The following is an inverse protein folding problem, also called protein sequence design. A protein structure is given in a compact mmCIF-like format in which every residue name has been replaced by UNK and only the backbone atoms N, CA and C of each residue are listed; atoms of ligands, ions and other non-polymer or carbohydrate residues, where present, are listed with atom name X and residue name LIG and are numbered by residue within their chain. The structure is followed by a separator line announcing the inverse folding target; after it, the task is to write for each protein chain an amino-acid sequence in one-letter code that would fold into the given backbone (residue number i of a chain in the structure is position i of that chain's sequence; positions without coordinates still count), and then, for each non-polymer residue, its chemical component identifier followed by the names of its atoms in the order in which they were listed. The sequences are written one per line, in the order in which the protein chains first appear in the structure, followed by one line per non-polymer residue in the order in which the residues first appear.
data_IF_197444903337
#
_entry.id   IF_197444903337
#
_cell.length_a   1.000
_cell.length_b   1.000
_cell.length_c   1.000
_cell.angle_alpha   90.00
_cell.angle_beta   90.00
_cell.angle_gamma   90.00
#
_symmetry.space_group_name_H-M   'P 1'
#
loop_
_entity.id
_entity.type
_entity.pdbx_description
1 polymer ?
#
# COMPACT_ATOMS: atom_id res chain seq x y z
N UNK A 1 -2.43 -0.82 -28.00
CA UNK A 1 -1.96 -1.25 -26.84
C UNK A 1 -2.85 -1.17 -25.48
N UNK A 2 -3.64 -2.19 -25.17
CA UNK A 2 -4.59 -2.29 -23.96
C UNK A 2 -3.85 -1.52 -22.85
N UNK A 3 -4.00 -0.22 -22.84
CA UNK A 3 -3.97 0.03 -21.31
C UNK A 3 -4.38 -0.93 -20.41
N UNK A 4 -3.08 -2.09 -19.75
CA UNK A 4 -3.39 -2.50 -18.79
C UNK A 4 -4.35 -1.85 -17.38
N UNK A 5 -5.74 -1.54 -17.04
CA UNK A 5 -5.81 -0.67 -15.80
C UNK A 5 -5.04 -1.38 -14.52
N UNK A 6 -4.25 -0.02 -13.92
CA UNK A 6 -4.16 -0.22 -12.59
C UNK A 6 -5.16 -1.16 -11.74
N UNK A 7 -5.15 -2.21 -10.80
CA UNK A 7 -5.78 -2.33 -10.03
C UNK A 7 -5.80 -2.11 -8.82
N UNK A 8 -6.61 -1.91 -7.53
CA UNK A 8 -6.57 -1.10 -6.38
C UNK A 8 -7.53 -2.30 -5.68
N UNK A 9 -7.09 -3.00 -4.51
CA UNK A 9 -7.48 -3.85 -3.98
C UNK A 9 -7.01 -3.37 -2.08
N UNK A 10 -8.45 -3.04 -1.50
CA UNK A 10 -8.80 -3.10 -0.51
C UNK A 10 -7.94 -4.49 0.76
N UNK A 11 -7.53 -4.37 1.42
CA UNK A 11 -7.66 -5.76 2.20
C UNK A 11 -7.36 -5.38 3.98
N UNK A 12 -8.56 -6.95 4.40
CA UNK A 12 -8.38 -6.81 5.44
C UNK A 12 -7.20 -6.83 6.15
N UNK A 13 -6.94 -5.76 6.88
CA UNK A 13 -5.42 -5.34 8.06
C UNK A 13 -5.85 -5.81 9.22
N UNK A 14 -4.77 -6.11 10.06
CA UNK A 14 -5.72 -5.57 11.70
C UNK A 14 -4.33 -4.86 12.10
N UNK A 15 -4.91 -3.75 12.52
CA UNK A 15 -4.01 -2.22 12.81
C UNK A 15 -3.49 -2.85 14.09
N UNK A 16 -1.94 -2.92 14.43
CA UNK A 16 -1.10 -2.83 15.75
C UNK A 16 -1.41 -1.10 16.24
N UNK A 17 -1.36 -1.09 17.84
CA UNK A 17 -0.90 0.20 18.28
C UNK A 17 0.43 0.33 18.18
N UNK A 18 1.66 -0.28 17.64
CA UNK A 18 2.60 0.09 16.71
C UNK A 18 2.55 0.80 15.69
N UNK A 19 1.71 0.04 15.36
CA UNK A 19 1.78 0.39 13.32
C UNK A 19 0.74 2.12 13.21
N UNK A 20 -0.15 2.50 14.53
CA UNK A 20 -0.93 3.56 14.66
C UNK A 20 -0.11 4.81 14.99
N UNK A 21 0.84 4.16 16.20
CA UNK A 21 1.55 5.42 16.93
C UNK A 21 2.74 6.13 15.91
N UNK A 22 3.32 5.19 15.11
CA UNK A 22 4.17 4.99 13.64
C UNK A 22 3.73 6.11 12.82
N UNK A 23 2.30 6.06 12.37
CA UNK A 23 1.49 6.91 11.21
C UNK A 23 0.80 7.72 11.89
N UNK A 24 0.69 7.94 13.20
CA UNK A 24 0.48 9.50 13.87
C UNK A 24 1.74 10.79 13.87
N UNK A 25 2.67 9.60 14.35
CA UNK A 25 4.10 10.19 14.25
C UNK A 25 4.55 10.86 13.02
N UNK A 26 4.23 10.20 11.96
CA UNK A 26 4.70 10.37 10.50
C UNK A 26 3.79 11.33 10.08
N UNK A 27 2.45 11.88 10.53
CA UNK A 27 1.30 12.32 9.90
C UNK A 27 1.77 13.55 10.43
N UNK A 28 2.37 13.94 11.91
CA UNK A 28 2.67 15.00 12.49
C UNK A 28 3.92 15.54 12.02
N UNK A 29 5.19 15.02 11.94
CA UNK A 29 6.31 15.22 10.92
C UNK A 29 6.10 15.97 9.71
N UNK A 30 5.10 15.45 8.70
CA UNK A 30 4.88 15.45 7.46
C UNK A 30 4.49 17.08 7.82
N UNK A 31 3.35 17.08 8.38
CA UNK A 31 2.72 18.24 8.77
C UNK A 31 3.48 19.42 8.57
N UNK A 32 4.47 19.40 9.88
CA UNK A 32 5.43 20.26 10.19
C UNK A 32 6.67 20.45 9.35
N UNK A 33 7.30 19.53 8.60
CA UNK A 33 7.62 19.43 7.62
C UNK A 33 7.59 18.52 6.34
N UNK A 34 7.34 18.78 5.21
CA UNK A 34 6.87 17.60 4.05
C UNK A 34 8.24 17.03 4.12
N UNK A 35 9.36 17.75 4.11
CA UNK A 35 10.28 17.02 3.40
C UNK A 35 11.07 16.05 4.24
N UNK A 36 10.02 15.54 5.63
CA UNK A 36 10.57 14.62 6.60
C UNK A 36 10.41 12.95 5.92
N UNK A 37 9.46 13.39 5.17
CA UNK A 37 8.81 12.14 4.60
C UNK A 37 10.42 11.01 4.18
N UNK A 38 9.98 9.97 4.54
CA UNK A 38 11.16 9.06 4.33
C UNK A 38 11.43 8.54 2.09
N UNK A 39 12.34 8.27 2.37
CA UNK A 39 12.39 8.06 0.74
C UNK A 39 11.27 6.99 0.27
N UNK A 40 10.83 6.78 -0.60
CA UNK A 40 9.71 6.07 -1.32
C UNK A 40 8.50 6.04 -0.56
N UNK A 41 8.05 7.26 0.49
CA UNK A 41 6.68 7.38 1.03
C UNK A 41 6.72 8.58 0.43
N UNK A 42 4.94 8.67 -0.11
CA UNK A 42 5.06 10.15 -0.07
C UNK A 42 3.24 10.08 0.58
N UNK A 43 3.51 11.22 1.60
CA UNK A 43 1.95 11.18 2.46
C UNK A 43 1.60 12.62 1.34
N UNK A 44 -0.31 12.28 1.65
CA UNK A 44 -1.09 13.82 0.99
C UNK A 44 -2.22 13.91 2.02
N UNK A 45 -2.88 14.51 1.38
CA UNK A 45 -4.20 14.76 1.94
C UNK A 45 -5.47 14.94 0.72
N UNK A 46 -6.40 14.06 1.32
CA UNK A 46 -7.23 13.76 0.40
C UNK A 46 -8.27 15.39 0.37
N UNK A 47 -9.37 15.09 -1.04
CA UNK A 47 -9.65 16.81 -0.63
C UNK A 47 -10.91 16.21 0.11
N UNK A 48 -11.37 15.09 1.01
CA UNK A 48 -12.38 15.23 2.23
C UNK A 48 -11.64 15.65 3.71
N UNK A 49 -10.04 15.70 3.63
CA UNK A 49 -9.41 15.93 4.87
C UNK A 49 -8.28 14.69 5.43
N UNK A 50 -8.60 13.64 4.43
CA UNK A 50 -8.23 12.54 5.37
C UNK A 50 -6.61 12.00 4.89
N UNK A 51 -5.89 11.67 5.41
CA UNK A 51 -4.44 11.49 5.97
C UNK A 51 -4.49 10.14 4.22
N UNK A 52 -3.77 10.73 3.68
CA UNK A 52 -3.49 9.46 2.54
C UNK A 52 -1.49 9.50 2.61
N UNK A 53 -1.18 8.24 2.99
CA UNK A 53 0.19 7.70 2.72
C UNK A 53 0.66 6.42 1.68
N UNK A 54 1.44 6.58 1.19
CA UNK A 54 2.02 5.92 -0.18
C UNK A 54 3.23 5.26 -0.42
N UNK A 55 3.21 4.05 -0.39
CA UNK A 55 4.46 3.45 -0.09
C UNK A 55 4.55 3.02 -0.99
N UNK A 56 5.97 3.34 -2.17
CA UNK A 56 6.43 2.54 -3.37
C UNK A 56 6.87 1.30 -2.62
N UNK A 57 7.38 0.53 -4.49
CA UNK A 57 7.78 -1.25 -4.00
C UNK A 57 9.05 -1.23 -3.28
N UNK A 58 9.71 -0.16 -3.30
CA UNK A 58 11.28 0.10 -2.61
C UNK A 58 10.92 0.46 -1.07
N UNK A 59 9.69 0.88 -0.45
CA UNK A 59 9.93 1.36 0.39
C UNK A 59 9.32 0.35 1.58
N UNK A 60 8.70 -1.04 0.92
CA UNK A 60 8.02 -2.03 2.09
C UNK A 60 8.71 -3.24 1.31
N UNK A 61 8.42 -4.34 1.92
CA UNK A 61 8.54 -5.66 2.03
C UNK A 61 7.42 -6.26 2.48
N UNK A 62 6.79 -7.37 1.22
CA UNK A 62 5.68 -8.55 1.98
C UNK A 62 6.14 -9.65 2.19
N UNK A 63 5.69 -10.15 3.22
CA UNK A 63 5.92 -11.15 4.15
C UNK A 63 4.33 -12.45 4.02
N UNK A 64 4.49 -13.21 4.20
CA UNK A 64 3.18 -14.45 4.43
C UNK A 64 2.49 -13.69 5.65
N UNK A 65 1.21 -13.36 5.46
CA UNK A 65 0.29 -12.67 6.13
C UNK A 65 0.57 -11.12 6.88
N UNK A 66 1.46 -10.46 6.45
CA UNK A 66 2.38 -9.27 6.99
C UNK A 66 3.04 -8.99 5.73
N UNK A 67 2.88 -7.30 6.02
CA UNK A 67 3.32 -6.19 5.39
C UNK A 67 4.30 -5.08 5.56
N UNK A 68 5.59 -4.88 5.76
CA UNK A 68 6.61 -4.25 6.45
C UNK A 68 6.90 -2.98 5.85
N UNK A 69 6.32 -1.83 6.23
CA UNK A 69 7.06 -0.87 5.91
C UNK A 69 8.29 -0.08 6.40
N UNK A 70 9.03 0.20 5.71
CA UNK A 70 10.13 0.64 5.95
C UNK A 70 10.10 1.87 6.59
N UNK A 71 10.76 1.94 8.31
CA UNK A 71 10.38 3.31 8.87
C UNK A 71 9.54 3.00 9.47
N UNK A 72 8.18 2.77 9.17
CA UNK A 72 7.28 2.75 9.84
C UNK A 72 6.45 1.38 11.13
N UNK A 73 6.35 0.29 10.34
CA UNK A 73 6.50 -1.10 10.91
C UNK A 73 5.95 -1.85 10.36
N UNK A 74 5.33 -3.06 10.49
CA UNK A 74 4.55 -4.15 9.93
C UNK A 74 2.98 -3.98 10.68
N UNK A 75 2.37 -4.40 9.42
CA UNK A 75 1.05 -4.55 8.99
C UNK A 75 0.55 -5.94 8.96
N UNK A 76 -0.20 -6.25 10.32
CA UNK A 76 -0.80 -7.45 9.67
C UNK A 76 -1.98 -7.94 9.11
N UNK A 77 -1.51 -9.13 7.96
CA UNK A 77 -3.05 -9.11 7.43
C UNK A 77 -4.05 -9.99 8.10
N UNK A 78 -4.94 -10.01 7.61
CA UNK A 78 -6.11 -11.13 8.14
C UNK A 78 -6.39 -12.31 6.88
N UNK A 79 -5.41 -12.91 7.07
CA UNK A 79 -5.09 -13.66 5.70
C UNK A 79 -3.50 -14.11 5.73
N UNK A 80 -3.24 -15.16 5.23
CA UNK A 80 -2.01 -15.46 5.14
C UNK A 80 -1.58 -15.42 2.90
N UNK A 81 -2.57 -14.66 2.30
CA UNK A 81 -2.36 -14.57 0.99
C UNK A 81 -1.77 -14.20 0.25
N UNK A 82 -0.87 -13.72 -0.56
CA UNK A 82 -0.61 -12.98 -1.25
C UNK A 82 -0.91 -11.77 -1.60
N UNK A 83 0.18 -10.89 -0.80
CA UNK A 83 -0.61 -9.42 -1.12
C UNK A 83 -0.96 -9.05 -2.63
N UNK A 84 0.00 -9.13 -3.39
CA UNK A 84 0.01 -9.17 -5.10
C UNK A 84 -0.09 -10.29 -5.61
N UNK A 85 -1.05 -10.68 -6.46
CA UNK A 85 -0.85 -10.96 -7.39
C UNK A 85 0.66 -11.95 -7.89
N UNK A 86 0.78 -13.10 -8.60
CA UNK A 86 2.19 -13.77 -9.04
C UNK A 86 2.12 -13.13 -10.08
N UNK A 87 3.33 -12.06 -10.60
CA UNK A 87 3.87 -11.78 -11.71
C UNK A 87 3.32 -10.27 -11.61
N UNK A 88 2.49 -9.34 -10.84
CA UNK A 88 2.24 -7.98 -10.67
C UNK A 88 3.38 -7.04 -10.94
N UNK A 89 3.10 -6.00 -11.36
CA UNK A 89 4.19 -5.20 -11.71
C UNK A 89 3.49 -3.71 -10.76
N UNK A 90 4.28 -2.65 -11.13
CA UNK A 90 4.03 -1.36 -10.26
C UNK A 90 3.34 -1.48 -8.89
N UNK A 91 4.16 -2.39 -8.09
CA UNK A 91 3.67 -2.67 -6.88
C UNK A 91 3.69 -1.19 -5.80
N UNK A 92 2.35 -0.82 -5.01
CA UNK A 92 2.09 0.34 -4.35
C UNK A 92 1.07 0.00 -3.00
N UNK A 93 1.75 0.17 -2.05
CA UNK A 93 0.62 0.04 -0.74
C UNK A 93 0.33 1.81 -0.53
N UNK A 94 -1.23 1.45 -0.12
CA UNK A 94 -2.01 3.25 0.05
C UNK A 94 -2.47 3.23 1.64
N UNK A 95 -2.52 3.32 2.56
CA UNK A 95 -2.75 3.46 3.49
C UNK A 95 -3.98 5.20 3.76
N UNK A 96 -5.14 4.83 3.95
CA UNK A 96 -5.91 6.01 4.15
C UNK A 96 -6.54 6.19 6.05
N UNK A 97 -6.48 7.54 6.28
CA UNK A 97 -6.84 7.33 7.41
C UNK A 97 -8.82 7.85 7.49
N UNK A 98 -9.40 7.06 7.54
CA UNK A 98 -11.21 7.71 7.84
C UNK A 98 -11.52 7.20 8.94
N UNK A 99 -12.41 8.26 8.50
CA UNK A 99 -13.66 7.97 9.83
C UNK A 99 -13.72 6.56 10.81
N UNK A 100 -13.70 5.45 9.83
CA UNK A 100 -14.05 4.07 10.34
C UNK A 100 -12.56 3.45 10.94
N UNK A 101 -11.27 4.22 10.32
CA UNK A 101 -10.69 3.50 11.31
C UNK A 101 -9.70 3.67 9.67
N UNK A 102 -7.85 3.40 9.80
CA UNK A 102 -7.46 2.49 8.79
C UNK A 102 -7.59 1.65 7.33
N UNK A 103 -8.04 2.30 6.31
CA UNK A 103 -8.31 1.60 5.39
C UNK A 103 -6.58 1.43 4.45
N UNK A 104 -6.27 0.24 4.03
CA UNK A 104 -5.30 -0.30 3.65
C UNK A 104 -5.54 -1.15 1.79
N UNK A 105 -5.22 -0.73 1.30
CA UNK A 105 -5.32 -1.00 -0.18
C UNK A 105 -3.68 -1.05 -0.66
N UNK A 106 -3.79 -2.36 -1.83
CA UNK A 106 -2.48 -2.01 -2.47
C UNK A 106 -3.14 -1.92 -3.95
N UNK A 107 -2.16 -1.25 -4.32
CA UNK A 107 -2.26 -1.13 -6.36
C UNK A 107 -1.08 -1.41 -6.86
N UNK A 108 -1.86 -2.16 -8.15
CA UNK A 108 -0.34 -3.11 -8.81
C UNK A 108 -1.04 -2.98 -10.40
N UNK A 109 -0.32 -3.58 -11.43
CA UNK A 109 -1.21 -3.80 -12.55
C UNK A 109 -0.53 -5.12 -12.55
N UNK A 110 -1.92 -5.43 -12.76
CA UNK A 110 -1.97 -7.64 -12.92
C UNK A 110 -0.81 -7.95 -14.06
N UNK A 111 -0.31 -9.01 -14.02
CA UNK A 111 0.40 -9.71 -15.27
C UNK A 111 -0.56 -9.92 -16.26
N UNK A 112 -0.12 -9.45 -17.41
CA UNK A 112 -0.21 -9.31 -18.92
C UNK A 112 -0.27 -10.66 -19.34
N UNK A 113 -1.36 -11.52 -18.82
CA UNK A 113 -1.92 -12.78 -19.39
C UNK A 113 -1.86 -12.53 -21.21
N UNK A 114 -1.06 -12.94 -21.92
CA UNK A 114 -0.97 -12.76 -23.35
C UNK A 114 -1.32 -14.44 -23.59
N UNK A 115 -2.77 -14.52 -23.41
CA UNK A 115 -3.01 -15.44 -24.75
C UNK A 115 -2.37 -16.03 -25.41
N UNK A 116 -1.01 -16.91 -25.94
CA UNK A 116 -0.42 -17.24 -27.13
C UNK A 116 -1.19 -18.60 -27.27
N UNK A 117 -1.40 -19.10 -28.50
CA UNK A 117 -2.00 -20.20 -29.31
C UNK A 117 -2.23 -21.04 -28.55
N UNK A 118 -3.75 -21.44 -28.46
CA UNK A 118 -4.75 -22.41 -28.90
C UNK A 118 -4.47 -22.53 -30.70
N UNK A 119 -3.33 -22.81 -30.91
CA UNK A 119 -3.34 -23.69 -32.23
C UNK A 119 -3.84 -24.65 -32.44
N UNK A 120 -5.31 -25.08 -33.10
CA UNK A 120 -6.02 -25.91 -33.24
C UNK A 120 -6.69 -25.69 -35.05
#
# INVERSE_FOLDING_TARGET
MSHVKSREVVLAIKVTEDLLKALDALREAWKRDAASVPKGLSCSQSKEGQFVLVAAESAFVTLPGACVIKGLGAIEMVGTEPVFEEAASSKTLVLRDTPEGWKFSVKFVPPIVRERNTRH
#
